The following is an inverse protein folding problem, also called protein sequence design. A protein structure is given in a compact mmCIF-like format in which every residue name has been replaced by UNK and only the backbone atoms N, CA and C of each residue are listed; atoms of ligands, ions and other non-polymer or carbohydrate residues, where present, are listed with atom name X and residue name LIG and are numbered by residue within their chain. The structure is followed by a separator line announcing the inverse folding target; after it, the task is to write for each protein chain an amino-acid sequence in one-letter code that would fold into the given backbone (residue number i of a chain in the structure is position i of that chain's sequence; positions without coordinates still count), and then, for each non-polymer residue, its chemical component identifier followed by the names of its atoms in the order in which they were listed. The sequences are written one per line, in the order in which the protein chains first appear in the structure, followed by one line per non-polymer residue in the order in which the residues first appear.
data_IF_630313285466
#
_entry.id   IF_630313285466
#
_cell.length_a   1.000
_cell.length_b   1.000
_cell.length_c   1.000
_cell.angle_alpha   90.00
_cell.angle_beta   90.00
_cell.angle_gamma   90.00
#
_symmetry.space_group_name_H-M   'P 1'
#
loop_
_entity.id
_entity.type
_entity.pdbx_description
1 polymer ?
#
# COMPACT_ATOMS: atom_id res chain seq x y z
N UNK A 1 -7.24 30.54 -1.07
CA UNK A 1 -7.23 29.76 -0.32
C UNK A 1 -7.76 28.01 -0.30
N UNK A 2 -7.18 27.66 -1.28
CA UNK A 2 -8.14 26.17 -1.76
C UNK A 2 -6.48 25.07 -1.50
N UNK A 3 -5.23 25.95 -1.03
CA UNK A 3 -4.35 24.25 -1.45
C UNK A 3 -3.51 24.00 -0.33
N UNK A 4 -4.00 24.87 0.87
CA UNK A 4 -3.06 24.17 1.93
C UNK A 4 -4.17 23.08 2.98
N UNK A 5 -5.83 22.87 2.12
CA UNK A 5 -6.74 21.96 2.91
C UNK A 5 -5.96 20.57 2.13
N UNK A 6 -5.76 20.36 0.49
CA UNK A 6 -5.88 19.31 0.05
C UNK A 6 -4.09 18.35 0.33
N UNK A 7 -3.08 19.47 0.81
CA UNK A 7 -2.10 18.76 1.55
C UNK A 7 -2.19 18.07 2.72
N UNK A 8 -2.87 18.78 3.60
CA UNK A 8 -3.50 18.29 5.22
C UNK A 8 -4.40 16.84 5.00
N UNK A 9 -5.14 16.42 3.59
CA UNK A 9 -6.04 15.15 3.74
C UNK A 9 -5.44 14.40 3.10
N UNK A 10 -3.64 14.66 2.31
CA UNK A 10 -2.57 13.90 1.78
C UNK A 10 -1.78 13.28 2.82
N UNK A 11 -1.54 14.57 3.90
CA UNK A 11 -0.74 13.30 4.90
C UNK A 11 -1.30 12.45 6.25
N UNK A 12 -2.66 13.27 6.52
CA UNK A 12 -3.52 12.11 7.23
C UNK A 12 -4.05 10.82 6.53
N UNK A 13 -4.29 10.61 4.85
CA UNK A 13 -4.18 9.63 4.60
C UNK A 13 -2.93 8.98 4.15
N UNK A 14 -2.17 8.87 4.54
CA UNK A 14 -0.41 8.20 4.59
C UNK A 14 -0.49 7.49 5.62
N UNK A 15 -0.92 7.73 7.01
CA UNK A 15 -0.87 7.11 8.05
C UNK A 15 -1.36 5.85 8.61
N UNK A 16 -3.12 6.14 7.81
CA UNK A 16 -3.53 4.75 8.12
C UNK A 16 -3.86 4.04 6.76
N UNK A 17 -2.79 3.68 6.58
CA UNK A 17 -2.88 2.35 4.85
C UNK A 17 -2.64 1.23 5.61
N UNK A 18 -3.81 0.42 5.73
CA UNK A 18 -3.61 -1.10 5.56
C UNK A 18 -2.43 -1.42 4.26
N UNK A 19 -1.54 -2.21 4.74
CA UNK A 19 0.00 -2.77 3.77
C UNK A 19 -0.37 -3.72 3.94
N UNK A 20 0.00 -4.92 3.24
CA UNK A 20 0.27 -5.80 3.03
C UNK A 20 1.75 -5.90 2.82
N UNK A 21 2.51 -6.60 3.92
CA UNK A 21 3.58 -6.94 4.38
C UNK A 21 3.81 -8.39 4.75
N UNK A 22 5.09 -8.95 4.56
CA UNK A 22 5.30 -10.24 5.36
C UNK A 22 5.97 -9.93 6.42
N UNK A 23 5.28 -10.62 7.45
CA UNK A 23 5.46 -10.24 8.58
C UNK A 23 5.01 -11.94 9.93
N UNK A 24 5.86 -11.88 10.79
CA UNK A 24 5.84 -13.09 11.91
C UNK A 24 4.74 -12.92 13.02
N UNK A 25 3.55 -12.48 12.61
CA UNK A 25 2.89 -12.44 14.02
C UNK A 25 2.10 -13.21 13.54
N UNK A 26 1.16 -14.06 14.74
CA UNK A 26 -0.02 -15.15 14.37
C UNK A 26 -0.81 -14.82 12.82
N UNK A 27 -0.63 -16.04 12.35
CA UNK A 27 -2.02 -15.74 11.48
C UNK A 27 -3.26 -16.67 11.77
N UNK A 28 -4.45 -16.05 12.11
CA UNK A 28 -5.60 -16.63 12.00
C UNK A 28 -6.57 -16.30 10.79
N UNK A 29 -7.46 -17.34 10.15
CA UNK A 29 -8.41 -17.43 9.44
C UNK A 29 -7.41 -17.35 7.95
N UNK A 30 -6.29 -17.82 8.35
CA UNK A 30 -5.35 -17.55 7.01
C UNK A 30 -5.70 -18.83 6.04
N UNK A 31 -5.80 -18.33 4.77
CA UNK A 31 -5.97 -19.52 3.07
C UNK A 31 -4.73 -19.54 2.91
N UNK A 32 -4.22 -20.74 3.01
CA UNK A 32 -3.33 -21.41 2.76
C UNK A 32 -3.57 -22.90 1.68
N UNK A 33 -2.75 -22.94 0.50
CA UNK A 33 -2.61 -24.40 0.13
C UNK A 33 -1.74 -25.17 0.52
N UNK A 34 -2.28 -26.28 -0.27
CA UNK A 34 -2.14 -27.33 1.44
C UNK A 34 -0.35 -28.01 1.56
N UNK A 35 0.25 -27.69 -0.14
CA UNK A 35 1.52 -28.30 -0.20
C UNK A 35 2.42 -26.89 0.57
N UNK A 36 1.79 -25.67 0.62
CA UNK A 36 2.86 -24.58 1.19
C UNK A 36 2.12 -24.87 2.35
N UNK A 37 1.05 -25.40 2.83
CA UNK A 37 1.10 -25.10 4.37
C UNK A 37 2.15 -26.67 5.05
N UNK A 38 2.52 -27.41 4.07
CA UNK A 38 3.70 -28.70 4.57
C UNK A 38 4.63 -28.21 4.45
N UNK A 39 5.17 -27.53 3.56
CA UNK A 39 6.63 -26.89 3.71
C UNK A 39 6.93 -25.80 5.15
N UNK A 40 5.73 -24.99 5.37
CA UNK A 40 5.71 -24.17 6.40
C UNK A 40 5.98 -24.80 7.50
N UNK A 41 4.87 -26.14 7.85
CA UNK A 41 5.16 -27.01 8.76
C UNK A 41 6.59 -27.31 9.08
N UNK A 42 7.44 -28.11 7.97
CA UNK A 42 8.21 -28.77 7.82
C UNK A 42 9.59 -27.51 8.18
N UNK A 43 9.27 -26.48 7.99
CA UNK A 43 10.34 -24.86 8.89
C UNK A 43 9.68 -24.57 10.15
N UNK A 44 9.28 -25.52 10.78
CA UNK A 44 8.37 -25.07 12.01
C UNK A 44 7.24 -23.75 12.14
N UNK A 45 6.67 -23.80 11.56
CA UNK A 45 5.62 -22.77 11.54
C UNK A 45 4.58 -24.18 12.54
N UNK A 46 3.54 -23.53 13.57
CA UNK A 46 3.07 -24.20 14.24
C UNK A 46 1.45 -24.28 13.85
N UNK A 47 0.92 -25.26 13.19
CA UNK A 47 -0.44 -24.81 13.08
C UNK A 47 -1.57 -25.34 14.54
N UNK A 48 -1.90 -24.35 14.58
CA UNK A 48 -3.17 -24.60 15.80
C UNK A 48 -4.49 -25.27 16.10
N UNK A 49 -5.22 -24.43 14.79
CA UNK A 49 -6.35 -24.81 14.35
C UNK A 49 -6.42 -24.95 12.60
N UNK A 50 -7.41 -26.00 12.27
CA UNK A 50 -7.97 -26.16 10.72
C UNK A 50 -9.64 -25.53 10.78
N UNK A 51 -9.72 -24.81 10.53
CA UNK A 51 -11.36 -24.21 10.27
C UNK A 51 -12.34 -24.83 9.68
N UNK A 52 -11.49 -24.28 8.19
CA UNK A 52 -12.24 -25.11 6.54
C UNK A 52 -10.98 -26.19 5.69
N UNK A 53 -11.63 -26.94 5.31
CA UNK A 53 -10.82 -27.95 4.10
C UNK A 53 -11.76 -27.15 2.82
N UNK A 54 -11.54 -26.91 1.56
CA UNK A 54 -11.57 -27.40 0.04
C UNK A 54 -10.98 -28.29 -0.45
N UNK A 55 -11.67 -29.27 -0.66
CA UNK A 55 -11.06 -30.25 -1.55
C UNK A 55 -11.29 -30.42 -2.89
N UNK A 56 -10.13 -30.49 -4.09
CA UNK A 56 -10.76 -30.24 -5.30
C UNK A 56 -9.77 -31.93 -6.31
N UNK A 57 -10.00 -31.91 -7.37
CA UNK A 57 -9.43 -32.59 -8.07
C UNK A 57 -8.68 -31.34 -9.00
N UNK A 58 -7.30 -32.67 -9.36
CA UNK A 58 -6.17 -31.43 -9.82
C UNK A 58 -5.77 -32.56 -11.41
N UNK A 59 -5.50 -31.72 -12.79
CA UNK A 59 -5.03 -32.09 -13.98
C UNK A 59 -4.12 -31.17 -14.42
N UNK A 60 -3.42 -31.91 -15.23
CA UNK A 60 -2.36 -30.77 -16.11
C UNK A 60 -3.08 -30.31 -17.30
N UNK A 61 -3.94 -29.63 -16.84
CA UNK A 61 -5.08 -29.29 -18.10
C UNK A 61 -4.69 -28.10 -19.05
N UNK A 62 -3.95 -26.92 -18.67
CA UNK A 62 -2.73 -26.11 -18.89
C UNK A 62 -2.00 -26.45 -19.62
N UNK A 63 -1.29 -27.79 -19.34
CA UNK A 63 0.25 -28.10 -20.08
C UNK A 63 0.65 -27.53 -21.66
N UNK A 64 -0.51 -28.57 -22.10
CA UNK A 64 -0.19 -28.34 -23.72
C UNK A 64 0.29 -26.76 -24.20
N UNK A 65 -1.02 -25.65 -23.46
CA UNK A 65 -1.05 -24.43 -23.93
C UNK A 65 0.78 -23.98 -22.77
N UNK A 66 1.08 -24.22 -21.90
CA UNK A 66 2.25 -23.57 -22.28
C UNK A 66 3.67 -24.32 -22.27
N UNK A 67 3.57 -25.49 -22.68
CA UNK A 67 4.31 -26.31 -23.36
C UNK A 67 4.31 -25.35 -24.48
N UNK A 68 3.57 -25.54 -25.68
CA UNK A 68 3.34 -24.23 -26.66
C UNK A 68 4.84 -22.83 -26.42
N UNK A 69 3.54 -22.36 -25.64
CA UNK A 69 4.35 -21.07 -25.61
C UNK A 69 5.67 -21.14 -24.78
N UNK A 70 5.68 -22.19 -24.41
CA UNK A 70 7.94 -22.13 -23.92
C UNK A 70 8.33 -22.74 -24.94
N UNK A 71 8.22 -23.54 -25.87
CA UNK A 71 8.62 -24.10 -27.06
C UNK A 71 8.94 -22.60 -27.82
N UNK A 72 7.60 -21.80 -28.32
CA UNK A 72 7.72 -21.01 -29.13
C UNK A 72 8.35 -19.80 -28.44
N UNK A 73 8.37 -19.52 -27.41
CA UNK A 73 9.28 -18.06 -26.53
C UNK A 73 10.68 -19.05 -26.97
N UNK A 74 11.17 -20.37 -26.84
CA UNK A 74 12.76 -20.71 -26.90
C UNK A 74 13.48 -20.36 -28.33
N UNK A 75 12.31 -20.33 -29.51
CA UNK A 75 12.64 -20.51 -30.38
C UNK A 75 12.53 -19.08 -31.27
N UNK A 76 11.95 -18.22 -30.68
CA UNK A 76 11.73 -16.85 -31.55
C UNK A 76 13.09 -15.95 -30.64
N UNK A 77 13.48 -15.58 -32.15
CA UNK A 77 15.18 -14.71 -32.34
C UNK A 77 14.54 -13.43 -31.42
N UNK A 78 13.68 -12.85 -31.80
CA UNK A 78 13.19 -11.40 -30.84
C UNK A 78 12.84 -11.02 -29.88
N UNK A 79 13.50 -10.72 -28.92
CA UNK A 79 12.70 -10.18 -27.76
C UNK A 79 11.24 -9.98 -27.62
N UNK A 80 11.24 -8.86 -28.81
CA UNK A 80 9.77 -8.89 -28.87
C UNK A 80 8.61 -9.94 -28.68
N UNK A 81 8.95 -10.86 -29.63
CA UNK A 81 8.29 -12.33 -29.69
C UNK A 81 8.47 -13.37 -28.19
N UNK A 82 9.41 -13.28 -27.84
CA UNK A 82 9.96 -13.72 -26.18
C UNK A 82 8.62 -13.13 -25.49
N UNK A 83 8.41 -11.78 -25.23
CA UNK A 83 8.16 -10.90 -24.18
C UNK A 83 6.02 -11.37 -24.97
N UNK A 84 6.07 -11.62 -25.85
CA UNK A 84 4.61 -11.92 -26.32
C UNK A 84 4.55 -12.75 -25.79
N UNK A 85 4.94 -14.47 -26.10
CA UNK A 85 4.76 -15.61 -25.80
C UNK A 85 4.49 -15.79 -24.01
N UNK A 86 5.74 -15.17 -23.12
CA UNK A 86 5.71 -14.79 -22.07
C UNK A 86 4.20 -14.30 -21.43
N UNK A 87 3.48 -13.36 -21.93
CA UNK A 87 2.58 -12.64 -21.68
C UNK A 87 1.39 -13.31 -21.48
N UNK A 88 1.32 -14.60 -22.64
CA UNK A 88 0.37 -15.52 -23.02
C UNK A 88 0.00 -16.02 -22.29
N UNK A 89 1.13 -16.55 -21.10
CA UNK A 89 1.05 -17.54 -20.31
C UNK A 89 0.74 -16.70 -18.80
N UNK A 90 1.60 -15.58 -19.05
CA UNK A 90 1.38 -14.76 -17.33
C UNK A 90 -0.25 -13.99 -17.71
N UNK A 91 -1.16 -14.06 -18.55
CA UNK A 91 -1.92 -13.92 -19.30
C UNK A 91 -3.33 -14.60 -18.35
N UNK A 92 -3.43 -15.97 -18.06
CA UNK A 92 -4.31 -17.07 -17.86
C UNK A 92 -4.26 -16.85 -15.97
N UNK A 93 -3.20 -16.43 -15.49
CA UNK A 93 -3.16 -16.38 -14.43
C UNK A 93 -4.14 -14.98 -13.71
N UNK A 94 -3.69 -13.85 -14.55
CA UNK A 94 -4.13 -12.31 -14.10
C UNK A 94 -5.65 -12.65 -14.92
N UNK A 95 -6.23 -13.24 -15.48
CA UNK A 95 -7.40 -13.83 -15.98
C UNK A 95 -8.42 -14.08 -14.63
N UNK A 96 -7.88 -15.25 -14.49
CA UNK A 96 -8.28 -16.43 -13.72
C UNK A 96 -8.69 -15.48 -12.11
N UNK A 97 -7.87 -14.51 -11.36
CA UNK A 97 -7.86 -13.35 -10.66
C UNK A 97 -8.58 -12.05 -10.58
N UNK A 98 -9.18 -12.03 -11.94
CA UNK A 98 -9.94 -10.27 -12.36
C UNK A 98 -10.94 -10.54 -11.12
N UNK A 99 -10.58 -9.27 -10.51
CA UNK A 99 -12.05 -8.52 -9.85
C UNK A 99 -12.96 -7.81 -10.60
N UNK A 100 -14.09 -8.66 -11.07
CA UNK A 100 -15.30 -8.04 -11.61
C UNK A 100 -15.75 -7.12 -10.94
N UNK A 101 -15.58 -6.55 -9.48
CA UNK A 101 -16.15 -5.52 -8.51
C UNK A 101 -15.83 -4.46 -9.12
N UNK A 102 -15.02 -4.33 -9.85
CA UNK A 102 -14.12 -2.69 -10.38
C UNK A 102 -14.30 -2.72 -11.48
N UNK A 103 -14.91 -3.48 -12.37
CA UNK A 103 -15.67 -3.27 -13.89
C UNK A 103 -16.45 -1.88 -13.54
N UNK A 104 -16.77 -0.92 -14.51
CA UNK A 104 -17.22 0.15 -14.77
C UNK A 104 -17.88 0.63 -15.57
N UNK A 105 -19.45 0.59 -15.00
CA UNK A 105 -20.44 0.74 -15.70
C UNK A 105 -20.47 2.02 -16.56
N UNK A 106 -20.08 2.50 -17.96
CA UNK A 106 -20.18 3.48 -18.39
C UNK A 106 -21.07 3.50 -19.62
N UNK A 107 -22.18 4.96 -19.21
CA UNK A 107 -22.49 5.00 -20.80
C UNK A 107 -22.48 6.71 -21.34
N UNK A 108 -22.28 6.72 -22.43
CA UNK A 108 -22.11 7.34 -23.41
C UNK A 108 -23.00 8.09 -23.67
N UNK A 109 -23.65 9.39 -23.34
CA UNK A 109 -24.77 10.16 -24.15
C UNK A 109 -24.53 11.20 -24.77
N UNK A 110 -25.48 11.44 -25.67
CA UNK A 110 -25.12 12.81 -26.28
C UNK A 110 -26.14 14.08 -26.04
N UNK A 111 -27.21 13.68 -25.10
CA UNK A 111 -28.63 14.39 -25.23
C UNK A 111 -28.54 13.98 -23.72
N UNK A 112 -29.51 15.35 -23.43
CA UNK A 112 -30.36 14.76 -21.65
C UNK A 112 -31.38 14.54 -21.78
N UNK A 113 -32.78 14.98 -22.66
CA UNK A 113 -33.55 14.17 -22.90
C UNK A 113 -33.94 12.94 -23.34
N UNK A 114 -34.96 12.34 -23.04
CA UNK A 114 -35.42 11.13 -24.08
C UNK A 114 -35.76 11.29 -25.10
N UNK A 115 -35.39 10.31 -26.54
CA UNK A 115 -35.78 10.77 -27.64
C UNK A 115 -36.51 9.20 -27.68
N UNK A 116 -38.22 9.16 -28.07
CA UNK A 116 -39.15 7.90 -27.88
C UNK A 116 -38.28 6.62 -26.90
N UNK A 117 -37.75 5.47 -27.30
CA UNK A 117 -37.25 4.79 -26.98
C UNK A 117 -35.55 5.06 -26.32
N UNK A 118 -34.68 5.63 -26.86
CA UNK A 118 -33.92 6.00 -26.57
C UNK A 118 -33.36 7.24 -25.25
N UNK A 119 -32.89 5.98 -24.13
CA UNK A 119 -32.80 6.86 -22.96
C UNK A 119 -31.76 7.84 -23.28
N UNK A 120 -32.33 9.23 -22.59
CA UNK A 120 -31.47 9.89 -22.22
C UNK A 120 -30.78 10.30 -20.47
N UNK A 121 -30.28 11.60 -20.75
CA UNK A 121 -29.43 11.41 -19.44
C UNK A 121 -29.96 11.51 -18.01
N UNK A 122 -31.27 12.47 -18.25
CA UNK A 122 -32.31 12.31 -17.23
C UNK A 122 -32.84 11.26 -16.99
N UNK A 123 -32.38 10.12 -17.29
CA UNK A 123 -33.27 8.64 -17.43
C UNK A 123 -32.33 7.80 -16.91
N UNK A 124 -31.01 8.43 -16.75
CA UNK A 124 -29.80 7.42 -16.19
C UNK A 124 -29.32 8.12 -14.35
N UNK A 125 -29.65 9.41 -14.82
CA UNK A 125 -29.15 10.12 -13.20
C UNK A 125 -30.31 9.89 -12.54
N UNK A 126 -31.60 9.72 -12.63
CA UNK A 126 -32.88 9.10 -12.04
C UNK A 126 -32.88 7.75 -11.36
N UNK A 127 -31.94 6.82 -11.94
CA UNK A 127 -31.91 5.65 -11.52
C UNK A 127 -30.83 5.30 -9.99
N UNK A 128 -31.53 5.00 -9.06
CA UNK A 128 -30.69 4.61 -7.79
C UNK A 128 -29.69 4.07 -7.93
N UNK A 129 -28.73 3.34 -9.07
CA UNK A 129 -28.10 2.72 -9.16
C UNK A 129 -26.63 4.61 -9.89
N UNK A 130 -27.33 5.09 -10.13
CA UNK A 130 -26.51 6.25 -10.44
C UNK A 130 -25.01 6.34 -9.65
N UNK A 131 -24.44 6.75 -10.41
CA UNK A 131 -23.00 7.23 -8.88
C UNK A 131 -22.59 9.08 -9.42
N UNK A 132 -22.50 8.97 -10.65
CA UNK A 132 -21.76 10.45 -11.43
C UNK A 132 -22.10 10.56 -12.73
N UNK A 133 -21.73 11.80 -13.43
CA UNK A 133 -21.61 11.64 -14.62
C UNK A 133 -20.26 12.53 -14.78
N UNK A 134 -19.80 12.70 -16.12
CA UNK A 134 -18.81 13.62 -16.42
C UNK A 134 -19.11 14.11 -17.77
N UNK A 135 -19.33 15.35 -18.07
CA UNK A 135 -19.35 16.31 -19.55
C UNK A 135 -18.17 16.55 -20.11
N UNK A 136 -18.30 15.88 -21.62
CA UNK A 136 -16.86 16.18 -22.26
C UNK A 136 -16.95 17.34 -23.28
N UNK A 137 -17.87 17.22 -23.32
CA UNK A 137 -18.66 18.36 -24.36
C UNK A 137 -19.78 18.67 -24.10
N UNK A 138 -20.59 20.19 -24.99
CA UNK A 138 -22.08 20.20 -24.43
C UNK A 138 -22.46 18.97 -25.22
N UNK A 139 -22.67 18.43 -26.10
CA UNK A 139 -22.69 17.04 -26.42
C UNK A 139 -22.36 15.40 -26.08
N UNK A 140 -21.65 15.67 -25.06
CA UNK A 140 -21.30 14.19 -24.60
C UNK A 140 -21.05 14.11 -23.32
N UNK A 141 -21.47 13.20 -23.09
CA UNK A 141 -21.71 12.70 -21.51
C UNK A 141 -21.41 11.25 -21.22
N UNK A 142 -20.22 10.83 -20.17
CA UNK A 142 -20.33 9.70 -19.58
C UNK A 142 -20.64 9.61 -18.18
N UNK A 143 -21.89 8.48 -18.06
CA UNK A 143 -22.52 8.50 -17.07
C UNK A 143 -21.94 7.26 -16.40
N UNK A 144 -20.86 7.21 -15.21
CA UNK A 144 -20.78 6.15 -14.51
C UNK A 144 -22.14 5.57 -13.67
N UNK A 145 -22.27 4.46 -13.42
CA UNK A 145 -23.23 3.79 -13.04
C UNK A 145 -22.46 2.67 -12.14
N UNK A 146 -23.41 2.42 -10.80
CA UNK A 146 -23.20 1.61 -10.11
C UNK A 146 -23.82 0.14 -10.53
N UNK A 147 -23.41 -0.90 -9.90
CA UNK A 147 -23.58 -2.25 -10.43
C UNK A 147 -24.90 -2.91 -9.68
N UNK A 148 -26.06 -3.01 -9.67
CA UNK A 148 -27.11 -3.71 -8.83
C UNK A 148 -26.54 -4.99 -8.70
N UNK A 149 -25.84 -6.20 -9.56
CA UNK A 149 -25.84 -7.75 -9.26
C UNK A 149 -24.17 -7.88 -9.85
N UNK A 150 -23.53 -8.33 -9.31
CA UNK A 150 -22.20 -8.70 -10.00
C UNK A 150 -22.45 -10.39 -10.05
N UNK A 151 -21.53 -10.96 -11.29
CA UNK A 151 -21.33 -12.59 -11.59
C UNK A 151 -20.07 -12.64 -11.02
N UNK A 152 -19.47 -13.40 -9.85
CA UNK A 152 -18.64 -14.25 -9.87
C UNK A 152 -17.76 -14.99 -10.54
N UNK A 153 -17.58 -14.81 -12.14
CA UNK A 153 -17.64 -16.01 -13.03
C UNK A 153 -15.71 -16.68 -13.37
N UNK A 154 -15.41 -16.02 -12.00
CA UNK A 154 -13.85 -16.09 -12.21
C UNK A 154 -13.27 -17.31 -11.60
N UNK A 155 -12.43 -18.51 -12.35
CA UNK A 155 -12.29 -19.27 -11.08
C UNK A 155 -11.04 -18.97 -10.43
N UNK A 156 -11.27 -17.81 -9.51
CA UNK A 156 -10.30 -17.36 -8.29
C UNK A 156 -8.97 -18.17 -7.60
N UNK A 157 -9.95 -19.45 -7.08
CA UNK A 157 -9.26 -20.55 -7.04
C UNK A 157 -8.19 -21.06 -7.62
N UNK A 158 -8.06 -21.58 -8.78
CA UNK A 158 -6.75 -21.62 -9.89
C UNK A 158 -5.85 -20.43 -9.79
N UNK A 159 -6.27 -18.79 -9.48
CA UNK A 159 -5.65 -18.19 -9.18
C UNK A 159 -4.62 -18.18 -8.24
N UNK A 160 -5.17 -18.44 -6.76
CA UNK A 160 -4.83 -18.43 -5.31
C UNK A 160 -3.84 -19.60 -5.70
N UNK A 161 -4.50 -20.40 -6.22
CA UNK A 161 -3.51 -21.83 -5.84
C UNK A 161 -2.27 -21.77 -6.76
N UNK A 162 -2.58 -21.32 -8.00
CA UNK A 162 -0.89 -20.50 -8.63
C UNK A 162 -0.09 -19.83 -7.87
N UNK A 163 -0.47 -19.22 -7.24
CA UNK A 163 0.03 -17.70 -6.62
C UNK A 163 0.86 -18.23 -5.09
N UNK A 164 0.23 -19.50 -4.64
CA UNK A 164 0.31 -20.15 -3.59
C UNK A 164 1.85 -21.09 -3.64
N UNK A 165 1.45 -22.21 -4.83
CA UNK A 165 2.76 -23.05 -5.23
C UNK A 165 3.63 -22.06 -6.09
N UNK A 166 3.52 -21.27 -6.67
CA UNK A 166 4.69 -20.52 -6.62
C UNK A 166 5.63 -20.29 -5.42
N UNK A 167 5.37 -19.57 -4.69
CA UNK A 167 5.75 -19.46 -3.02
C UNK A 167 6.90 -20.41 -3.07
N UNK A 168 6.38 -21.90 -2.88
CA UNK A 168 7.05 -23.04 -2.70
C UNK A 168 8.48 -22.64 -3.83
N UNK A 169 8.31 -22.40 -4.79
CA UNK A 169 9.28 -22.88 -5.78
C UNK A 169 10.52 -22.23 -4.99
N UNK A 170 10.67 -20.57 -4.87
CA UNK A 170 11.12 -19.66 -3.94
C UNK A 170 11.77 -20.14 -2.76
N UNK A 171 11.09 -20.68 -1.58
CA UNK A 171 11.25 -21.25 -0.56
C UNK A 171 12.23 -22.00 -0.71
N UNK A 172 11.87 -23.07 -1.24
CA UNK A 172 12.51 -24.15 -1.54
C UNK A 172 13.89 -24.15 -1.96
N UNK A 173 14.04 -23.27 -2.96
CA UNK A 173 15.25 -22.79 -3.52
C UNK A 173 15.87 -22.18 -2.53
N UNK A 174 15.56 -21.46 -1.64
CA UNK A 174 16.44 -20.83 -0.52
C UNK A 174 16.88 -21.25 0.35
N UNK A 175 15.75 -22.03 1.02
CA UNK A 175 16.03 -22.64 2.77
C UNK A 175 16.08 -24.52 2.03
N UNK A 176 15.85 -25.21 1.16
CA UNK A 176 15.73 -26.26 0.96
C UNK A 176 17.47 -26.67 0.16
N UNK A 177 18.09 -25.64 -0.67
CA UNK A 177 19.10 -25.66 -1.27
C UNK A 177 20.21 -24.52 -0.69
N UNK A 178 20.10 -23.40 -0.58
CA UNK A 178 21.00 -22.46 -0.36
C UNK A 178 21.66 -22.71 1.29
N UNK A 179 20.21 -22.36 2.27
CA UNK A 179 20.53 -22.89 3.50
C UNK A 179 21.01 -24.29 3.82
N UNK A 180 20.18 -25.13 3.38
CA UNK A 180 21.19 -26.89 3.45
C UNK A 180 22.37 -26.48 3.31
N UNK A 181 22.78 -25.84 2.16
CA UNK A 181 24.40 -26.13 1.91
C UNK A 181 24.97 -25.14 2.74
N UNK A 182 24.77 -24.45 2.84
CA UNK A 182 25.63 -23.19 3.36
C UNK A 182 25.43 -22.68 4.97
N UNK A 183 24.01 -23.01 5.57
CA UNK A 183 23.83 -23.02 6.73
C UNK A 183 23.91 -21.05 7.12
N UNK A 184 24.65 -20.64 8.06
CA UNK A 184 24.75 -19.19 8.49
C UNK A 184 25.62 -18.30 7.29
N UNK A 185 26.14 -19.05 6.53
CA UNK A 185 27.36 -18.45 5.37
C UNK A 185 25.98 -18.10 4.33
N UNK A 186 25.04 -18.21 4.53
CA UNK A 186 23.97 -17.73 3.65
C UNK A 186 22.79 -16.43 3.48
N UNK A 187 22.86 -15.31 3.33
CA UNK A 187 21.79 -14.32 3.77
C UNK A 187 21.05 -14.01 2.64
N UNK A 188 19.77 -13.72 2.41
CA UNK A 188 18.39 -12.98 1.88
C UNK A 188 18.83 -11.66 2.09
N UNK A 189 19.18 -10.96 0.76
CA UNK A 189 19.07 -9.20 1.35
C UNK A 189 18.03 -8.63 0.75
N UNK A 190 17.44 -9.63 -0.92
CA UNK A 190 16.79 -8.92 -1.16
C UNK A 190 15.72 -10.36 -1.79
N UNK A 191 14.54 -9.78 -1.90
CA UNK A 191 13.44 -11.20 -3.08
C UNK A 191 12.63 -9.73 -3.19
N UNK A 192 11.82 -10.40 -4.62
CA UNK A 192 10.78 -9.36 -5.29
C UNK A 192 9.88 -11.03 -6.41
N UNK A 193 8.88 -11.20 -5.97
CA UNK A 193 7.85 -12.54 -6.56
C UNK A 193 8.99 -13.55 -6.88
N UNK A 194 10.10 -13.76 -7.83
CA UNK A 194 10.21 -14.55 -8.35
C UNK A 194 11.77 -14.33 -8.96
N UNK A 195 12.59 -13.53 -7.86
CA UNK A 195 14.11 -13.34 -7.53
C UNK A 195 14.09 -13.01 -6.02
N UNK A 196 15.75 -13.75 -6.07
CA UNK A 196 16.76 -13.47 -4.41
C UNK A 196 17.91 -12.74 -5.09
N UNK A 197 18.16 -11.87 -4.13
CA UNK A 197 19.55 -11.15 -4.18
C UNK A 197 20.02 -11.98 -2.44
N UNK A 198 21.34 -12.30 -2.98
CA UNK A 198 21.73 -13.40 -1.69
C UNK A 198 23.38 -12.80 -1.64
N UNK A 199 23.97 -12.87 -0.59
CA UNK A 199 25.42 -13.12 -0.32
C UNK A 199 25.30 -14.50 0.59
N UNK A 200 26.13 -14.91 -0.35
CA UNK A 200 27.12 -16.39 -0.12
C UNK A 200 28.54 -16.20 0.63
N UNK A 201 29.08 -16.59 1.66
CA UNK A 201 30.33 -16.66 1.91
C UNK A 201 30.63 -17.77 1.47
N UNK A 202 31.63 -18.25 0.25
CA UNK A 202 31.95 -19.50 -0.05
C UNK A 202 33.13 -18.92 -0.89
N UNK A 203 34.10 -20.15 -1.04
CA UNK A 203 35.70 -19.88 -1.97
C UNK A 203 35.45 -19.95 -3.50
N UNK A 204 34.07 -20.83 -3.85
CA UNK A 204 33.73 -20.43 -5.42
C UNK A 204 32.27 -21.08 -5.46
N UNK A 205 31.41 -19.67 -5.44
CA UNK A 205 29.86 -20.08 -5.41
C UNK A 205 29.56 -20.83 -7.16
N UNK A 206 30.42 -20.20 -7.99
CA UNK A 206 29.91 -21.26 -9.67
C UNK A 206 30.46 -22.61 -9.46
N UNK A 207 31.40 -23.12 -8.44
CA UNK A 207 31.33 -24.67 -8.52
C UNK A 207 30.09 -25.08 -8.05
N UNK A 208 29.38 -24.54 -7.07
CA UNK A 208 28.38 -24.63 -6.29
C UNK A 208 27.11 -25.31 -7.86
N UNK A 209 27.12 -24.08 -8.32
CA UNK A 209 26.67 -23.78 -9.79
C UNK A 209 26.55 -25.26 -10.82
N UNK A 210 27.85 -25.12 -10.85
CA UNK A 210 28.30 -26.60 -11.80
C UNK A 210 27.37 -28.04 -10.86
N UNK A 211 27.75 -28.19 -9.81
CA UNK A 211 27.44 -29.43 -9.24
C UNK A 211 25.70 -29.91 -8.97
N UNK A 212 25.14 -28.34 -8.96
CA UNK A 212 23.70 -28.44 -8.72
C UNK A 212 22.91 -27.63 -9.97
N UNK A 213 23.45 -28.05 -11.35
CA UNK A 213 22.84 -27.83 -12.85
C UNK A 213 21.56 -28.02 -13.05
N UNK A 214 21.16 -29.01 -12.19
CA UNK A 214 19.64 -29.20 -12.03
C UNK A 214 18.86 -27.53 -11.48
N UNK A 215 18.90 -27.31 -10.67
CA UNK A 215 18.48 -25.91 -9.49
C UNK A 215 18.63 -24.82 -10.82
N UNK A 216 19.49 -24.49 -11.71
CA UNK A 216 20.10 -23.68 -12.37
C UNK A 216 19.59 -23.15 -13.92
N UNK A 217 19.11 -22.45 -14.05
CA UNK A 217 19.01 -21.78 -15.71
C UNK A 217 20.22 -21.26 -15.94
N UNK A 218 21.16 -21.43 -16.80
CA UNK A 218 22.03 -21.18 -17.61
C UNK A 218 22.11 -20.74 -18.58
N UNK A 219 21.24 -20.61 -19.63
CA UNK A 219 20.76 -20.50 -20.63
C UNK A 219 21.26 -18.99 -21.46
N UNK A 220 21.44 -17.96 -20.44
CA UNK A 220 22.25 -16.56 -20.76
C UNK A 220 23.73 -16.68 -20.81
N UNK A 221 24.17 -17.44 -20.04
CA UNK A 221 25.71 -17.75 -20.46
C UNK A 221 26.39 -17.63 -22.31
N UNK A 222 26.99 -16.74 -22.41
CA UNK A 222 27.64 -16.53 -23.60
C UNK A 222 28.90 -16.24 -23.74
N UNK A 223 29.82 -15.74 -22.48
CA UNK A 223 31.29 -16.11 -22.37
C UNK A 223 31.60 -16.68 -21.01
N UNK A 224 31.33 -18.03 -21.02
CA UNK A 224 30.71 -18.40 -19.66
C UNK A 224 32.39 -18.71 -18.70
N UNK A 225 33.04 -17.48 -18.24
CA UNK A 225 34.10 -17.09 -17.39
C UNK A 225 34.63 -18.44 -16.69
N UNK A 226 33.08 -18.88 -15.58
CA UNK A 226 33.51 -19.53 -14.74
C UNK A 226 33.48 -21.54 -14.86
N UNK A 227 33.29 -21.76 -15.92
CA UNK A 227 33.00 -23.17 -16.62
C UNK A 227 31.74 -23.61 -16.40
N UNK A 228 30.33 -23.13 -16.71
CA UNK A 228 29.26 -23.91 -15.79
C UNK A 228 28.65 -24.09 -17.10
N UNK A 229 27.82 -25.19 -16.87
CA UNK A 229 27.76 -25.86 -18.32
C UNK A 229 25.80 -24.87 -18.76
N UNK A 230 26.18 -24.64 -19.94
CA UNK A 230 25.14 -23.36 -20.58
C UNK A 230 23.76 -24.48 -20.98
N UNK A 231 23.08 -24.46 -20.29
CA UNK A 231 21.64 -25.10 -20.51
C UNK A 231 20.50 -24.54 -21.54
N UNK A 232 19.28 -24.98 -22.07
CA UNK A 232 18.40 -24.09 -22.55
C UNK A 232 17.39 -23.71 -21.01
N UNK A 233 16.68 -22.80 -21.58
CA UNK A 233 15.78 -22.36 -20.60
C UNK A 233 14.85 -22.81 -20.26
N UNK A 234 14.57 -23.49 -19.09
CA UNK A 234 13.88 -24.41 -18.43
C UNK A 234 13.06 -23.88 -17.34
N UNK A 235 11.96 -24.71 -17.44
CA UNK A 235 11.04 -23.58 -16.44
C UNK A 235 10.74 -24.17 -14.65
N UNK A 236 11.00 -23.45 -14.36
CA UNK A 236 11.38 -23.76 -12.28
C UNK A 236 12.59 -23.70 -11.82
N UNK A 237 13.64 -23.36 -13.02
CA UNK A 237 14.91 -23.34 -12.66
C UNK A 237 14.88 -21.97 -12.25
N UNK A 238 16.49 -21.36 -11.27
CA UNK A 238 16.89 -20.56 -11.02
C UNK A 238 17.65 -19.82 -12.03
N UNK A 239 16.96 -18.36 -12.34
CA UNK A 239 18.25 -18.08 -13.44
C UNK A 239 19.22 -17.12 -12.89
N UNK A 240 20.70 -17.27 -13.34
CA UNK A 240 21.75 -16.46 -12.70
C UNK A 240 21.19 -15.16 -13.77
N UNK A 241 20.63 -14.00 -13.20
CA UNK A 241 20.45 -12.58 -13.99
C UNK A 241 21.55 -12.01 -14.42
N UNK A 242 22.63 -12.29 -14.20
CA UNK A 242 23.66 -11.22 -14.54
C UNK A 242 25.08 -12.36 -14.86
N UNK A 243 24.50 -13.20 -15.74
CA UNK A 243 24.99 -14.35 -16.65
C UNK A 243 26.45 -14.72 -16.19
N UNK A 244 27.19 -15.08 -15.02
CA UNK A 244 28.49 -14.62 -13.79
C UNK A 244 29.20 -14.12 -13.62
N UNK A 245 28.63 -12.72 -13.94
CA UNK A 245 28.85 -11.40 -13.23
C UNK A 245 28.54 -11.36 -11.83
N UNK A 246 29.69 -11.37 -11.17
CA UNK A 246 29.28 -11.30 -9.49
C UNK A 246 28.64 -9.58 -9.48
N UNK A 247 28.17 -9.42 -8.34
CA UNK A 247 27.81 -8.25 -7.31
C UNK A 247 29.01 -7.85 -6.62
N UNK A 248 29.64 -6.90 -7.09
CA UNK A 248 30.56 -6.15 -6.24
C UNK A 248 29.57 -5.62 -4.81
N UNK A 249 28.79 -4.32 -5.42
CA UNK A 249 27.76 -3.91 -4.40
C UNK A 249 26.37 -3.86 -4.47
N UNK A 250 25.69 -4.12 -3.09
CA UNK A 250 24.37 -4.00 -3.43
C UNK A 250 23.63 -2.64 -2.30
N UNK A 251 22.64 -2.11 -3.03
CA UNK A 251 22.04 -1.46 -2.49
C UNK A 251 20.83 -1.56 -1.71
N UNK A 252 19.97 -1.60 -0.86
CA UNK A 252 18.44 -1.45 -0.93
C UNK A 252 17.70 -0.60 -0.16
N UNK A 253 17.39 0.56 -1.01
CA UNK A 253 16.56 1.75 -0.51
C UNK A 253 14.92 1.22 -0.06
N UNK A 254 14.44 0.27 -0.37
CA UNK A 254 13.52 -0.51 0.13
C UNK A 254 12.48 -1.59 -1.07
N UNK A 255 11.33 -1.89 -0.85
CA UNK A 255 10.41 -2.24 -1.93
C UNK A 255 10.28 -1.73 -3.06
N UNK A 256 11.24 -2.51 -3.95
CA UNK A 256 10.99 -2.44 -5.55
C UNK A 256 12.24 -0.84 -5.78
N UNK A 257 13.15 -0.79 -5.09
CA UNK A 257 13.77 0.47 -5.03
C UNK A 257 15.44 0.22 -4.37
N UNK A 258 16.30 -0.27 -5.40
CA UNK A 258 17.87 -0.99 -5.52
C UNK A 258 18.52 -0.34 -6.41
N UNK A 259 19.75 -0.78 -5.83
CA UNK A 259 20.90 -0.40 -6.35
C UNK A 259 22.34 -1.87 -6.44
N UNK A 260 22.39 -2.17 -7.61
CA UNK A 260 23.66 -3.41 -7.89
C UNK A 260 24.53 -2.68 -8.93
N UNK A 261 25.78 -2.82 -8.22
CA UNK A 261 27.15 -2.49 -8.90
C UNK A 261 27.75 -3.99 -9.59
N UNK A 262 27.88 -4.40 -10.65
CA UNK A 262 28.47 -5.99 -11.13
C UNK A 262 30.08 -5.30 -11.03
N UNK A 263 30.47 -6.39 -11.07
CA UNK A 263 31.96 -6.69 -11.24
C UNK A 263 32.83 -5.79 -12.24
N UNK A 264 31.98 -5.55 -13.67
CA UNK A 264 32.62 -5.01 -14.66
C UNK A 264 32.14 -3.62 -14.01
N UNK A 265 31.89 -3.12 -13.30
CA UNK A 265 30.73 -1.73 -13.23
C UNK A 265 29.75 -1.27 -13.65
N UNK A 266 29.24 -1.86 -14.28
CA UNK A 266 27.97 -1.59 -14.92
C UNK A 266 27.29 -1.91 -13.25
N UNK A 267 25.89 -0.32 -13.58
CA UNK A 267 25.07 -0.09 -12.67
C UNK A 267 23.62 -0.13 -12.82
N UNK A 268 23.00 -1.45 -12.13
CA UNK A 268 21.81 -1.45 -12.64
C UNK A 268 21.01 -1.03 -11.07
N UNK A 269 19.93 0.14 -11.54
CA UNK A 269 19.21 0.83 -11.16
C UNK A 269 17.73 0.69 -10.76
N UNK A 270 16.53 0.52 -9.83
CA UNK A 270 15.53 0.49 -9.84
C UNK A 270 14.84 1.44 -8.93
N UNK A 271 13.97 2.45 -9.22
CA UNK A 271 12.68 3.19 -8.30
C UNK A 271 12.03 2.89 -8.80
N UNK A 272 10.85 2.32 -7.99
CA UNK A 272 9.45 2.23 -7.89
C UNK A 272 8.79 3.40 -8.43
N UNK A 273 7.97 3.59 -9.58
CA UNK A 273 7.17 4.83 -9.80
C UNK A 273 7.99 6.21 -9.61
N UNK A 274 9.12 5.82 -10.70
CA UNK A 274 10.49 6.94 -10.96
C UNK A 274 10.41 6.80 -12.58
N UNK A 275 10.77 8.11 -13.40
CA UNK A 275 10.76 7.66 -14.94
C UNK A 275 12.08 6.82 -15.16
N UNK A 276 12.32 5.74 -15.75
CA UNK A 276 13.51 5.25 -16.64
C UNK A 276 14.23 6.46 -16.80
N UNK A 277 14.33 7.85 -17.48
CA UNK A 277 15.31 8.54 -17.49
C UNK A 277 15.89 8.95 -16.35
N UNK A 278 14.89 9.90 -15.49
CA UNK A 278 15.80 9.90 -14.13
C UNK A 278 16.24 8.84 -13.07
N UNK A 279 15.90 7.60 -13.14
CA UNK A 279 16.76 6.17 -12.75
C UNK A 279 18.28 6.55 -13.68
N UNK A 280 18.05 6.95 -14.67
CA UNK A 280 19.63 6.36 -15.37
C UNK A 280 20.10 7.79 -15.36
N UNK A 281 19.69 8.75 -15.61
CA UNK A 281 20.69 10.32 -15.79
C UNK A 281 20.82 10.76 -14.65
N UNK A 282 20.22 10.62 -13.40
CA UNK A 282 19.94 11.68 -12.82
C UNK A 282 20.17 10.81 -11.23
N UNK A 283 19.64 9.57 -10.51
CA UNK A 283 19.82 8.84 -9.41
C UNK A 283 21.02 8.27 -9.91
N UNK A 284 21.96 8.40 -8.89
CA UNK A 284 23.39 7.96 -8.68
C UNK A 284 23.68 6.68 -7.72
N UNK A 285 24.76 6.24 -7.74
CA UNK A 285 25.14 5.08 -6.68
C UNK A 285 25.21 5.69 -5.38
N UNK A 286 25.44 6.81 -5.40
CA UNK A 286 25.95 7.18 -3.91
C UNK A 286 24.13 7.51 -3.25
N UNK A 287 23.60 7.73 -4.09
CA UNK A 287 22.05 8.55 -3.67
C UNK A 287 21.62 6.90 -3.17
N UNK A 288 21.59 6.03 -3.84
CA UNK A 288 20.75 4.52 -3.02
C UNK A 288 21.48 4.41 -2.07
N UNK A 289 22.97 4.68 -1.59
CA UNK A 289 23.77 4.05 -0.84
C UNK A 289 23.42 4.99 0.74
N UNK A 290 23.05 6.40 0.43
CA UNK A 290 22.64 6.68 1.03
C UNK A 290 21.33 6.68 2.11
N UNK A 291 20.25 6.33 1.00
CA UNK A 291 18.77 6.22 1.22
C UNK A 291 18.98 4.92 2.11
N UNK A 292 20.20 3.87 1.84
CA UNK A 292 20.47 2.38 2.49
C UNK A 292 20.79 2.47 4.14
N UNK A 293 21.59 3.46 3.70
CA UNK A 293 22.20 3.68 5.35
C UNK A 293 21.70 4.61 6.33
N UNK A 294 20.39 5.20 6.00
CA UNK A 294 19.56 6.06 6.81
C UNK A 294 20.39 7.17 6.80
N UNK A 295 21.78 7.99 5.94
CA UNK A 295 22.23 9.24 6.26
C UNK A 295 21.19 10.42 5.72
N UNK A 296 20.19 9.97 4.63
CA UNK A 296 19.48 11.12 4.24
C UNK A 296 17.80 10.49 4.47
N UNK A 297 17.01 11.54 4.61
CA UNK A 297 15.92 11.01 4.85
C UNK A 297 14.80 11.02 3.68
N UNK A 298 15.22 11.85 2.98
CA UNK A 298 14.37 11.34 1.90
C UNK A 298 15.32 12.00 0.51
N UNK A 299 15.05 11.30 -0.29
CA UNK A 299 15.48 11.87 -1.75
C UNK A 299 14.35 12.48 -3.13
N UNK A 300 14.38 13.67 -3.83
CA UNK A 300 13.86 14.04 -4.43
C UNK A 300 13.86 13.96 -5.84
N UNK A 301 13.34 13.53 -6.74
CA UNK A 301 13.43 13.63 -7.65
C UNK A 301 12.24 14.59 -8.97
N UNK A 302 12.66 15.72 -10.20
CA UNK A 302 11.40 16.56 -10.77
C UNK A 302 11.23 15.34 -11.69
N UNK A 303 10.46 15.27 -12.16
CA UNK A 303 10.00 14.27 -13.29
C UNK A 303 9.17 14.85 -14.15
N UNK A 304 9.00 14.69 -15.36
CA UNK A 304 7.59 15.25 -15.91
C UNK A 304 6.63 13.71 -16.59
N UNK A 305 5.54 14.32 -16.22
CA UNK A 305 4.20 12.96 -16.24
C UNK A 305 3.19 13.41 -16.93
N UNK A 306 2.48 12.70 -17.75
CA UNK A 306 1.58 13.19 -18.56
C UNK A 306 0.07 12.80 -17.27
N UNK A 307 -0.90 14.08 -17.93
CA UNK A 307 -2.46 13.56 -17.03
C UNK A 307 -2.73 13.72 -17.88
N UNK A 308 -3.82 13.41 -17.64
CA UNK A 308 -5.19 13.55 -18.87
C UNK A 308 -6.49 14.05 -17.32
N UNK A 309 -7.13 15.04 -18.01
CA UNK A 309 -8.42 15.83 -17.33
C UNK A 309 -9.43 15.52 -18.21
N UNK A 310 -10.72 15.32 -18.39
CA UNK A 310 -11.71 15.53 -19.12
C UNK A 310 -11.42 15.09 -20.80
N UNK A 311 -10.52 14.28 -21.06
CA UNK A 311 -9.37 14.13 -22.40
C UNK A 311 -8.73 14.93 -22.38
N UNK A 312 -8.33 16.00 -22.02
CA UNK A 312 -7.66 16.85 -21.91
C UNK A 312 -5.83 15.88 -21.48
N UNK A 313 -4.97 16.13 -22.36
CA UNK A 313 -3.75 15.14 -21.96
C UNK A 313 -2.66 16.67 -21.75
N UNK A 314 -2.37 16.74 -20.85
CA UNK A 314 -1.23 17.88 -20.67
C UNK A 314 -0.13 17.07 -19.65
N UNK A 315 1.23 17.51 -19.80
CA UNK A 315 2.60 17.62 -19.08
C UNK A 315 2.58 18.12 -17.73
N UNK A 316 2.65 17.92 -16.51
CA UNK A 316 3.04 18.37 -15.11
C UNK A 316 4.05 17.99 -15.10
N UNK A 317 5.11 18.81 -14.23
CA UNK A 317 5.94 18.79 -14.06
C UNK A 317 5.90 18.30 -12.74
N UNK A 318 6.68 17.16 -12.18
CA UNK A 318 6.03 16.57 -10.57
C UNK A 318 7.60 16.70 -9.60
N UNK A 319 7.56 17.14 -8.28
CA UNK A 319 8.59 16.58 -7.59
C UNK A 319 8.17 15.69 -6.43
N UNK A 320 8.99 14.61 -6.99
CA UNK A 320 8.01 13.04 -6.07
C UNK A 320 9.82 12.62 -5.34
N UNK A 321 9.36 11.76 -3.99
CA UNK A 321 10.01 11.01 -3.88
C UNK A 321 10.64 9.77 -4.51
N UNK A 322 11.79 9.43 -4.75
CA UNK A 322 12.55 8.84 -5.69
C UNK A 322 13.50 7.63 -5.05
N UNK A 323 13.82 8.16 -3.86
CA UNK A 323 14.10 7.05 -2.53
C UNK A 323 14.16 7.83 -1.27
N UNK A 324 13.59 6.76 0.01
CA UNK A 324 13.53 7.02 1.32
C UNK A 324 14.44 5.82 1.56
N UNK A 325 15.07 6.17 2.74
CA UNK A 325 15.44 5.95 3.87
C UNK A 325 14.43 5.07 5.00
N UNK A 326 13.15 5.57 4.95
CA UNK A 326 12.08 4.95 5.90
C UNK A 326 11.65 3.61 5.27
N UNK A 327 11.88 2.65 5.73
CA UNK A 327 11.18 1.26 4.79
C UNK A 327 10.28 0.88 5.96
N UNK A 328 9.22 1.50 6.09
CA UNK A 328 8.00 0.84 7.33
C UNK A 328 7.41 -0.52 6.86
N UNK A 329 7.93 -1.04 6.00
CA UNK A 329 7.51 -2.94 5.91
C UNK A 329 8.29 -3.57 6.67
N UNK A 330 9.17 -3.39 6.91
CA UNK A 330 10.47 -4.34 7.96
C UNK A 330 10.54 -3.01 9.24
N UNK A 331 11.06 -3.75 10.14
CA UNK A 331 11.82 -3.26 11.89
C UNK A 331 13.30 -3.09 11.26
N UNK A 332 14.01 -1.76 10.74
CA UNK A 332 15.29 -1.56 10.55
C UNK A 332 15.56 -1.49 12.08
N UNK A 333 16.87 -2.17 12.34
CA UNK A 333 17.57 -2.06 13.61
C UNK A 333 18.70 -1.15 13.63
N UNK A 334 18.44 -0.07 14.79
CA UNK A 334 19.04 1.32 14.91
C UNK A 334 20.23 1.11 14.50
N UNK A 335 20.89 2.28 13.82
CA UNK A 335 22.58 2.20 13.36
C UNK A 335 22.86 1.29 12.36
N UNK A 336 22.25 0.60 12.00
CA UNK A 336 22.58 -0.46 11.04
C UNK A 336 21.60 -0.71 9.63
N UNK A 337 22.04 -1.13 8.38
CA UNK A 337 21.81 -1.88 7.72
C UNK A 337 20.78 -2.93 7.49
N UNK A 338 20.27 -3.58 8.48
CA UNK A 338 20.20 -4.82 8.89
C UNK A 338 18.36 -4.70 9.20
N UNK A 339 17.56 -5.57 9.07
CA UNK A 339 16.12 -5.33 8.85
C UNK A 339 15.34 -6.87 9.60
N UNK A 340 14.53 -6.69 10.14
CA UNK A 340 14.05 -7.49 10.63
C UNK A 340 12.22 -7.69 10.12
N UNK A 341 11.51 -8.97 10.06
CA UNK A 341 10.64 -8.88 9.98
C UNK A 341 9.21 -8.18 10.75
N UNK A 342 8.35 -7.40 10.76
CA UNK A 342 7.43 -7.32 11.98
C UNK A 342 7.22 -9.00 12.38
N UNK A 343 7.12 -8.36 14.13
CA UNK A 343 6.71 -9.54 15.11
C UNK A 343 7.55 -10.25 15.11
N UNK A 344 9.21 -10.19 14.70
CA UNK A 344 10.08 -10.78 15.10
C UNK A 344 10.51 -10.58 16.41
N UNK A 345 10.80 -11.56 17.28
CA UNK A 345 11.54 -11.56 18.78
C UNK A 345 12.41 -10.60 19.36
N UNK A 346 13.51 -10.32 18.57
CA UNK A 346 14.06 -9.56 18.75
C UNK A 346 13.63 -8.37 18.64
N UNK A 347 12.77 -7.87 17.90
CA UNK A 347 12.37 -6.45 18.10
C UNK A 347 12.76 -5.09 19.67
N UNK A 348 12.00 -6.18 20.19
CA UNK A 348 11.50 -6.05 21.78
C UNK A 348 12.73 -5.50 22.38
N UNK A 349 14.24 -6.16 22.28
CA UNK A 349 15.11 -6.31 22.24
C UNK A 349 16.37 -4.84 21.85
N UNK A 350 15.48 -4.47 20.49
CA UNK A 350 16.01 -2.88 20.33
C UNK A 350 15.58 -2.23 20.56
N UNK A 351 14.04 -1.97 20.82
CA UNK A 351 13.43 -0.83 21.17
C UNK A 351 13.74 -0.74 22.48
N UNK A 352 14.21 -1.16 23.62
CA UNK A 352 14.41 -1.18 24.55
C UNK A 352 15.84 -0.47 25.01
N UNK A 353 16.60 -0.80 23.50
CA UNK A 353 18.33 -0.19 23.67
C UNK A 353 18.14 0.63 23.01
N UNK A 354 16.94 1.70 22.20
CA UNK A 354 17.04 2.98 21.84
C UNK A 354 16.30 3.95 22.94
N UNK A 355 15.56 3.72 23.64
CA UNK A 355 14.93 4.05 24.76
C UNK A 355 15.62 4.44 25.74
N UNK A 356 16.84 3.81 26.37
CA UNK A 356 18.08 3.98 26.89
C UNK A 356 19.01 4.51 26.71
N UNK A 357 19.34 4.87 25.06
CA UNK A 357 20.12 5.87 24.91
C UNK A 357 19.56 7.20 23.97
N UNK A 358 18.52 7.45 23.96
CA UNK A 358 17.53 8.82 23.62
C UNK A 358 16.41 8.83 24.66
N UNK A 359 17.38 9.55 25.31
CA UNK A 359 16.34 10.18 26.43
C UNK A 359 15.01 11.09 26.09
N UNK A 360 13.86 10.37 26.67
CA UNK A 360 13.08 11.19 25.97
C UNK A 360 12.55 11.10 24.01
N UNK A 361 12.11 9.76 23.98
CA UNK A 361 10.84 9.86 23.24
C UNK A 361 9.65 8.10 23.27
N UNK A 362 9.41 7.59 24.01
CA UNK A 362 8.57 6.78 24.02
C UNK A 362 6.95 6.69 23.96
N UNK A 363 6.21 6.78 22.79
CA UNK A 363 5.07 6.54 22.90
C UNK A 363 4.85 4.88 22.90
N UNK A 364 4.84 4.06 23.91
CA UNK A 364 5.06 2.78 24.17
C UNK A 364 3.45 2.22 23.03
N UNK A 365 3.95 1.11 22.27
CA UNK A 365 2.88 0.09 22.05
C UNK A 365 3.21 -1.19 22.83
N UNK A 366 2.55 -1.06 24.19
CA UNK A 366 2.70 -2.29 24.60
C UNK A 366 0.74 -2.98 24.37
N UNK A 367 1.11 -4.18 23.81
CA UNK A 367 -0.15 -4.88 24.13
C UNK A 367 -1.43 -5.45 25.31
N UNK A 368 -1.45 -5.05 25.83
CA UNK A 368 -2.69 -5.99 26.74
C UNK A 368 -1.92 -6.26 28.08
N UNK A 369 -2.30 -4.91 29.39
CA UNK A 369 -2.64 -5.52 30.39
C UNK A 369 -4.25 -4.28 30.82
N UNK A 370 -4.91 -4.33 31.44
CA UNK A 370 -5.89 -3.11 32.22
C UNK A 370 -5.33 -2.86 33.23
N UNK A 371 -5.39 -1.32 32.97
CA UNK A 371 -4.82 -0.23 34.47
C UNK A 371 -5.02 1.18 33.50
N UNK A 372 -6.34 1.48 34.53
CA UNK A 372 -7.02 2.52 34.08
C UNK A 372 -6.06 4.09 34.44
N UNK A 373 -4.57 3.62 34.36
CA UNK A 373 -3.91 4.99 34.86
C UNK A 373 -3.61 5.38 33.54
N UNK A 374 -3.50 4.82 32.64
CA UNK A 374 -2.56 5.29 31.20
C UNK A 374 -3.89 6.20 30.15
N UNK A 375 -4.91 6.16 30.81
CA UNK A 375 -5.67 7.17 30.29
C UNK A 375 -5.25 8.51 30.35
N UNK A 376 -5.10 8.69 31.68
CA UNK A 376 -5.15 10.29 32.57
C UNK A 376 -3.42 11.01 32.11
N UNK A 377 -2.57 10.32 31.85
CA UNK A 377 -1.27 9.80 31.58
C UNK A 377 -1.29 11.03 29.43
N UNK A 378 -2.47 10.33 29.03
CA UNK A 378 -2.52 10.78 27.21
C UNK A 378 -4.00 11.78 27.49
N UNK A 379 -4.73 11.94 28.08
CA UNK A 379 -5.19 13.53 28.88
C UNK A 379 -4.33 14.65 28.74
N UNK A 380 -3.57 14.60 30.09
CA UNK A 380 -2.88 15.64 29.84
C UNK A 380 -1.56 15.79 29.18
N UNK A 381 -1.38 14.76 28.39
CA UNK A 381 -0.51 14.90 27.11
C UNK A 381 -0.83 15.96 26.02
N UNK A 382 -2.15 15.62 25.67
CA UNK A 382 -3.04 16.25 24.70
C UNK A 382 -4.11 17.50 25.49
N UNK A 383 -3.89 17.57 26.49
CA UNK A 383 -4.41 18.96 27.04
C UNK A 383 -2.96 19.75 27.20
N UNK A 384 -1.66 19.48 27.31
CA UNK A 384 -0.73 20.26 26.85
C UNK A 384 -0.24 20.60 25.34
N UNK A 385 -0.51 19.90 24.70
CA UNK A 385 -0.76 19.90 23.25
C UNK A 385 -1.56 20.81 22.73
N UNK A 386 -2.90 21.31 23.06
CA UNK A 386 -3.66 21.99 23.00
C UNK A 386 -3.82 23.33 23.79
N UNK A 387 -2.99 23.48 24.92
CA UNK A 387 -2.73 24.84 25.10
C UNK A 387 -1.42 25.50 24.22
N UNK A 388 -0.78 24.83 23.90
CA UNK A 388 0.28 25.59 22.80
C UNK A 388 -0.15 25.80 21.80
N UNK A 389 -1.49 24.82 21.32
CA UNK A 389 -2.66 25.41 19.99
C UNK A 389 -2.92 26.62 19.89
N UNK A 390 -3.67 26.34 21.59
CA UNK A 390 -4.43 27.90 22.00
C UNK A 390 -3.52 29.06 22.08
N UNK A 391 -2.23 28.99 22.44
CA UNK A 391 -1.66 30.61 22.41
C UNK A 391 -1.49 30.82 21.16
N UNK A 392 -1.18 30.08 20.16
CA UNK A 392 -1.02 29.96 18.50
C UNK A 392 -2.59 31.56 18.07
N UNK A 393 -3.34 30.57 18.59
CA UNK A 393 -4.78 31.01 17.91
C UNK A 393 -5.48 32.00 19.31
N UNK A 394 -5.09 32.56 19.95
CA UNK A 394 -5.22 33.79 20.95
C UNK A 394 -4.44 35.21 19.85
N UNK A 395 -3.74 34.96 19.00
CA UNK A 395 -2.93 36.06 18.19
C UNK A 395 -3.59 36.39 16.83
N UNK A 396 -5.27 35.87 16.71
CA UNK A 396 -6.09 35.60 15.40
C UNK A 396 -7.08 36.31 15.59
N UNK A 397 -7.31 37.78 15.89
CA UNK A 397 -8.31 38.38 15.68
C UNK A 397 -10.09 37.89 15.75
N UNK A 398 -10.08 37.46 14.51
CA UNK A 398 -11.14 36.78 14.06
C UNK A 398 -11.22 35.66 15.23
N UNK A 399 -10.45 35.27 16.20
CA UNK A 399 -10.84 33.96 17.29
C UNK A 399 -11.29 34.73 18.18
N UNK A 400 -10.76 35.80 19.01
CA UNK A 400 -11.15 36.94 20.03
C UNK A 400 -13.03 37.00 20.04
N UNK A 401 -13.79 36.97 18.80
CA UNK A 401 -14.98 36.99 18.73
C UNK A 401 -15.98 35.90 19.22
N UNK A 402 -15.38 34.30 18.75
CA UNK A 402 -15.58 33.37 18.87
C UNK A 402 -16.07 32.99 20.21
N UNK A 403 -14.14 33.19 20.80
CA UNK A 403 -14.08 33.29 22.40
C UNK A 403 -14.96 33.86 23.56
N UNK A 404 -15.47 35.10 22.93
CA UNK A 404 -16.61 35.63 23.49
C UNK A 404 -17.74 35.11 23.81
N UNK A 405 -18.24 34.36 22.86
CA UNK A 405 -19.19 33.90 22.98
C UNK A 405 -19.01 32.34 23.28
N UNK A 406 -18.49 31.84 23.02
CA UNK A 406 -17.88 30.64 24.52
C UNK A 406 -18.06 31.03 26.01
N UNK A 407 -17.25 32.43 26.01
CA UNK A 407 -17.45 32.40 27.64
C UNK A 407 -18.75 33.20 28.18
N UNK A 408 -19.43 33.35 27.29
CA UNK A 408 -21.08 33.78 27.38
C UNK A 408 -21.70 32.01 27.65
N UNK A 409 -21.59 31.13 27.15
CA UNK A 409 -21.92 30.23 26.94
C UNK A 409 -21.46 29.45 28.37
N UNK A 410 -20.04 29.30 28.58
CA UNK A 410 -19.58 29.06 30.54
C UNK A 410 -19.93 29.75 31.45
N UNK A 411 -20.25 31.33 31.13
CA UNK A 411 -21.25 31.21 32.34
C UNK A 411 -22.80 30.91 32.52
N UNK A 412 -23.18 30.48 31.53
CA UNK A 412 -24.50 29.97 31.94
C UNK A 412 -25.14 28.60 32.35
N UNK A 413 -23.73 27.97 32.08
CA UNK A 413 -23.75 26.58 32.58
C UNK A 413 -23.49 25.94 33.86
N UNK A 414 -23.23 26.95 34.74
CA UNK A 414 -23.29 26.70 36.29
C UNK A 414 -24.94 26.83 36.63
N UNK A 415 -25.54 27.30 36.06
CA UNK A 415 -27.16 27.97 36.78
C UNK A 415 -27.87 26.07 36.10
N UNK A 416 -27.57 25.71 34.75
CA UNK A 416 -28.32 24.51 34.69
C UNK A 416 -27.84 23.27 35.50
N UNK A 417 -26.33 23.24 36.02
CA UNK A 417 -26.24 22.31 36.69
C UNK A 417 -26.97 22.06 38.19
N UNK A 418 -27.66 23.01 38.85
CA UNK A 418 -28.51 23.06 40.28
C UNK A 418 -29.73 23.16 40.29
N UNK A 419 -30.32 22.72 39.24
CA UNK A 419 -31.68 22.68 39.44
C UNK A 419 -32.30 21.57 39.32
N UNK A 420 -32.58 20.53 40.49
CA UNK A 420 -32.94 19.67 40.81
C UNK A 420 -34.86 20.01 40.60
N UNK A 421 -35.18 19.33 38.99
CA UNK A 421 -36.57 18.98 38.71
C UNK A 421 -36.99 18.97 37.30
N UNK A 422 -37.62 17.80 37.02
CA UNK A 422 -39.24 17.61 36.11
C UNK A 422 -38.47 18.23 34.46
N UNK A 423 -38.44 17.30 33.61
CA UNK A 423 -38.46 17.62 32.17
C UNK A 423 -39.14 18.92 31.18
N UNK A 424 -40.20 19.30 32.25
CA UNK A 424 -41.18 20.46 31.23
C UNK A 424 -40.29 21.49 31.85
N UNK A 425 -39.86 22.28 32.52
CA UNK A 425 -39.20 23.46 32.12
C UNK A 425 -37.71 23.74 31.69
N UNK A 426 -37.05 22.52 31.65
CA UNK A 426 -35.68 22.66 30.44
C UNK A 426 -36.12 22.72 28.95
N UNK A 427 -37.10 22.23 29.07
CA UNK A 427 -37.94 22.31 27.51
C UNK A 427 -38.28 24.00 27.13
N UNK A 428 -39.29 24.29 27.96
CA UNK A 428 -39.76 25.72 27.62
C UNK A 428 -38.81 26.67 27.70
N UNK A 429 -37.21 26.56 28.56
CA UNK A 429 -36.36 27.54 28.00
C UNK A 429 -35.75 27.18 26.76
N UNK A 430 -35.11 26.16 26.91
CA UNK A 430 -34.90 25.86 25.11
C UNK A 430 -35.64 26.17 24.02
N UNK A 431 -36.63 26.44 24.17
CA UNK A 431 -37.37 26.77 22.98
C UNK A 431 -37.54 28.55 23.10
N UNK A 432 -37.71 28.66 24.42
CA UNK A 432 -37.79 30.28 24.46
C UNK A 432 -35.98 31.02 23.98
N UNK A 433 -35.22 30.57 24.00
CA UNK A 433 -33.97 30.82 24.08
C UNK A 433 -33.84 30.60 21.77
N UNK A 434 -34.22 29.84 21.52
CA UNK A 434 -34.40 29.42 20.12
C UNK A 434 -35.18 30.46 19.98
N UNK A 435 -36.69 30.68 19.83
CA UNK A 435 -37.57 31.71 19.49
C UNK A 435 -36.98 32.53 19.42
N UNK A 436 -36.37 33.75 20.41
CA UNK A 436 -35.71 35.12 21.12
C UNK A 436 -34.35 35.42 20.57
N UNK A 437 -33.63 34.55 20.30
CA UNK A 437 -32.50 34.58 20.28
C UNK A 437 -31.71 33.89 18.44
N UNK A 438 -32.36 32.87 18.13
CA UNK A 438 -31.91 31.99 17.08
C UNK A 438 -32.98 32.49 15.53
N UNK A 439 -33.75 32.51 16.20
CA UNK A 439 -34.81 33.01 14.98
C UNK A 439 -34.59 34.28 13.97
N UNK A 440 -34.55 35.39 15.05
CA UNK A 440 -33.98 36.46 13.90
C UNK A 440 -32.61 36.60 13.33
N UNK A 441 -32.01 35.69 13.47
CA UNK A 441 -30.40 35.67 12.66
C UNK A 441 -30.60 34.83 11.59
N UNK A 442 -31.27 33.74 11.48
CA UNK A 442 -31.53 32.99 10.34
C UNK A 442 -32.44 33.44 9.60
N UNK A 443 -33.10 34.57 9.72
CA UNK A 443 -33.96 35.71 8.75
C UNK A 443 -33.53 36.56 8.27
N UNK A 444 -32.36 37.03 8.26
CA UNK A 444 -31.69 37.94 8.00
C UNK A 444 -30.57 38.44 7.07
N UNK A 445 -30.22 36.72 6.84
CA UNK A 445 -29.20 36.57 6.03
C UNK A 445 -29.19 35.99 4.48
N UNK A 446 -28.67 36.38 3.75
CA UNK A 446 -28.89 35.74 2.06
C UNK A 446 -28.44 34.32 1.99
N UNK A 447 -28.88 33.98 0.66
CA UNK A 447 -29.24 32.79 0.85
C UNK A 447 -27.69 31.84 -0.10
N UNK A 448 -26.68 32.23 0.86
CA UNK A 448 -25.41 31.23 0.34
C UNK A 448 -25.15 30.07 1.60
N UNK A 449 -25.73 30.62 2.72
CA UNK A 449 -24.91 29.43 4.03
C UNK A 449 -25.61 28.77 4.71
N UNK A 450 -26.25 27.67 3.40
CA UNK A 450 -26.93 26.37 4.35
C UNK A 450 -26.37 25.26 5.08
N UNK A 451 -25.26 25.14 5.16
CA UNK A 451 -24.16 24.57 5.67
C UNK A 451 -24.07 24.68 6.95
N UNK A 452 -24.39 26.13 7.43
CA UNK A 452 -24.33 26.70 8.85
C UNK A 452 -26.20 26.16 9.55
N UNK A 453 -26.71 26.16 8.25
CA UNK A 453 -28.34 26.17 9.20
C UNK A 453 -28.11 24.20 9.10
N UNK A 454 -27.89 23.16 8.57
CA UNK A 454 -27.77 22.17 8.61
C UNK A 454 -27.00 21.88 9.92
N UNK A 455 -25.95 22.12 10.08
CA UNK A 455 -25.29 21.91 11.23
C UNK A 455 -25.75 22.75 12.47
N UNK A 456 -26.58 23.56 13.12
CA UNK A 456 -27.39 23.95 13.72
C UNK A 456 -28.56 23.15 14.47
N UNK A 457 -29.02 22.88 12.92
CA UNK A 457 -30.07 22.19 12.90
C UNK A 457 -29.58 20.46 14.07
N UNK A 458 -28.58 20.20 13.67
CA UNK A 458 -28.14 18.82 13.81
C UNK A 458 -27.64 19.04 14.96
N UNK A 459 -27.02 20.09 16.05
CA UNK A 459 -26.58 20.25 17.29
C UNK A 459 -27.85 20.42 17.71
N UNK A 460 -29.52 20.78 17.61
CA UNK A 460 -30.68 20.83 18.28
C UNK A 460 -31.12 19.80 18.41
N UNK A 461 -31.13 18.80 17.02
CA UNK A 461 -31.75 17.32 17.46
C UNK A 461 -30.82 16.21 18.18
N UNK A 462 -29.78 16.66 18.58
CA UNK A 462 -28.96 15.82 19.47
C UNK A 462 -28.73 16.58 20.98
N UNK A 463 -28.71 17.53 21.23
CA UNK A 463 -29.50 17.77 22.37
C UNK A 463 -30.76 17.59 22.76
N UNK A 464 -31.87 16.99 22.00
CA UNK A 464 -33.26 16.93 22.64
C UNK A 464 -33.36 15.71 21.88
N UNK A 465 -32.26 14.22 21.93
CA UNK A 465 -32.40 13.03 22.14
C UNK A 465 -31.70 13.06 23.80
#
# INVERSE_FOLDING_TARGET
MIFHSAQRTLYLQILDKKKLIPNLFDKRNYVIHYRNLKQALDHGLVLKQIHRILKFHQSPWLRGYIDLNTKMRNNSPSKFEKDFFKLMNNGVFGKTMENVDRRKIIKLLTHWENFGKRLGMESYVAKVNFKRFVQFSEKLFAVEMGKLSVLYDKPVYVGFTILDISKIVIYRFFYDVLRAQYGSNVSLLYTDTDSLIIAVQTDDLYQHMRENLHEYDTSNYVNNLHGVPTSISVIGKMKDEYAGKAIKCFYGAGAKAYCVKLADDKLVKKAKGVKKIVIKKVLTEFDYKNAAQQESKSIFCKMFTFRSTLHDIYTVLINKISLSSKDDKRFIIPNTCKTLAWGHFQIQQYATLDESNNGLISATMVLGENNDNVENDRLDFLIKSVKEVMVDIQANESVNVVMADIQAIERVTPVITSASSTDIEINEIINDAYNNLITPVITNESSTDIEINEIINDAYNILMS
#
